data_IF_783949241511
#
_entry.id   IF_783949241511
#
_cell.length_a   1.000
_cell.length_b   1.000
_cell.length_c   1.000
_cell.angle_alpha   90.00
_cell.angle_beta   90.00
_cell.angle_gamma   90.00
#
_symmetry.space_group_name_H-M   'P 1'
#
loop_
_entity.id
_entity.type
_entity.pdbx_description
1 polymer ?
#
# COMPACT_ATOMS: atom_id res chain seq x y z
N UNK A 1 -10.54 -2.01 -12.56
CA UNK A 1 -9.21 -0.94 -13.07
C UNK A 1 -9.49 -0.24 -13.98
N UNK A 2 -10.49 -0.87 -15.63
CA UNK A 2 -10.09 -0.28 -16.92
C UNK A 2 -10.66 0.97 -16.54
N UNK A 3 -11.72 1.52 -16.16
CA UNK A 3 -11.94 2.92 -16.18
C UNK A 3 -11.35 3.90 -15.69
N UNK A 4 -10.43 3.27 -14.39
CA UNK A 4 -9.27 4.21 -14.30
C UNK A 4 -8.31 4.87 -15.03
N UNK A 5 -7.58 3.31 -15.40
CA UNK A 5 -6.55 3.51 -16.96
C UNK A 5 -6.99 3.90 -17.64
N UNK A 6 -8.31 4.04 -18.65
CA UNK A 6 -8.90 5.12 -19.73
C UNK A 6 -8.60 6.49 -18.86
N UNK A 7 -8.75 6.71 -18.02
CA UNK A 7 -9.18 8.15 -17.48
C UNK A 7 -7.86 9.09 -17.57
N UNK A 8 -6.83 7.75 -16.64
CA UNK A 8 -5.40 7.76 -16.85
C UNK A 8 -4.44 7.77 -18.46
N UNK A 9 -5.15 7.59 -19.25
CA UNK A 9 -4.30 7.36 -20.76
C UNK A 9 -4.78 8.57 -20.87
N UNK A 10 -6.00 9.02 -21.12
CA UNK A 10 -6.27 10.46 -22.05
C UNK A 10 -5.64 11.61 -21.11
N UNK A 11 -5.61 11.45 -19.81
CA UNK A 11 -4.78 12.70 -19.04
C UNK A 11 -3.26 12.78 -19.66
N UNK A 12 -2.87 11.73 -19.68
CA UNK A 12 -1.30 11.31 -19.87
C UNK A 12 -1.17 12.25 -21.46
N UNK A 13 -2.39 11.51 -22.51
CA UNK A 13 -2.29 12.21 -23.59
C UNK A 13 -2.12 13.58 -23.87
N UNK A 14 -3.19 14.10 -23.11
CA UNK A 14 -3.49 15.54 -23.12
C UNK A 14 -2.36 16.33 -22.26
N UNK A 15 -1.66 15.83 -21.10
CA UNK A 15 -0.36 15.98 -20.78
C UNK A 15 0.69 16.18 -22.10
N UNK A 16 0.86 14.90 -22.61
CA UNK A 16 2.00 15.06 -23.78
C UNK A 16 1.68 16.11 -24.60
N UNK A 17 0.24 16.41 -25.06
CA UNK A 17 0.34 17.60 -26.39
C UNK A 17 0.68 19.18 -25.83
N UNK A 18 0.50 19.00 -24.24
CA UNK A 18 0.90 20.61 -23.86
C UNK A 18 2.20 20.37 -23.05
N UNK A 19 3.07 19.96 -23.00
CA UNK A 19 4.00 20.03 -22.43
C UNK A 19 5.58 19.38 -22.98
N UNK A 20 6.40 20.66 -23.35
CA UNK A 20 7.06 19.89 -24.30
C UNK A 20 8.25 18.58 -23.73
N UNK A 21 8.54 17.56 -25.00
CA UNK A 21 9.06 16.02 -24.54
C UNK A 21 9.94 15.99 -23.67
N UNK A 22 10.87 16.76 -23.55
CA UNK A 22 11.94 16.70 -21.98
C UNK A 22 11.12 16.42 -20.98
N UNK A 23 9.86 17.39 -20.53
CA UNK A 23 9.19 16.96 -19.55
C UNK A 23 8.57 15.78 -19.34
N UNK A 24 8.23 15.17 -20.31
CA UNK A 24 7.28 13.75 -20.17
C UNK A 24 8.00 12.82 -19.14
N UNK A 25 9.02 12.31 -19.38
CA UNK A 25 9.73 11.15 -18.64
C UNK A 25 9.92 11.35 -17.47
N UNK A 26 10.39 12.27 -16.69
CA UNK A 26 9.85 12.94 -15.48
C UNK A 26 8.74 13.29 -14.64
N UNK A 27 7.82 13.49 -15.32
CA UNK A 27 6.24 14.01 -15.12
C UNK A 27 5.77 12.45 -14.78
N UNK A 28 6.26 11.76 -15.89
CA UNK A 28 5.03 10.21 -16.01
C UNK A 28 5.55 9.59 -14.98
N UNK A 29 7.16 9.63 -14.50
CA UNK A 29 8.06 9.05 -13.37
C UNK A 29 7.14 9.31 -12.08
N UNK A 30 7.26 10.02 -12.00
CA UNK A 30 6.75 11.23 -10.69
C UNK A 30 5.10 10.89 -10.35
N UNK A 31 4.80 10.47 -11.37
CA UNK A 31 2.80 10.30 -11.24
C UNK A 31 3.18 8.88 -11.06
N UNK A 32 4.07 7.76 -11.78
CA UNK A 32 4.19 6.33 -11.41
C UNK A 32 4.58 5.94 -9.57
N UNK A 33 5.30 6.95 -9.54
CA UNK A 33 5.75 6.29 -7.93
C UNK A 33 4.60 6.89 -6.98
N UNK A 34 4.17 8.08 -7.30
CA UNK A 34 3.15 8.35 -6.80
C UNK A 34 1.78 7.55 -6.13
N UNK A 35 1.23 7.13 -7.81
CA UNK A 35 0.54 5.99 -7.78
C UNK A 35 0.93 5.04 -7.08
N UNK A 36 2.03 3.74 -7.35
CA UNK A 36 2.74 3.18 -6.41
C UNK A 36 2.43 3.22 -5.09
N UNK A 37 2.78 4.54 -4.40
CA UNK A 37 2.74 5.24 -3.12
C UNK A 37 1.42 4.71 -2.47
N UNK A 38 0.60 5.13 -3.42
CA UNK A 38 -0.67 5.31 -2.62
C UNK A 38 -1.54 3.95 -2.95
N UNK A 39 -0.72 2.99 -3.62
CA UNK A 39 -1.61 1.60 -3.95
C UNK A 39 -1.15 1.22 -2.68
N UNK A 40 0.54 1.28 -2.00
CA UNK A 40 1.19 0.78 -0.96
C UNK A 40 0.12 1.14 0.42
N UNK A 41 -0.22 2.53 0.52
CA UNK A 41 -1.18 2.95 1.23
C UNK A 41 -2.30 2.20 1.57
N UNK A 42 -2.84 2.26 0.10
CA UNK A 42 -4.55 1.71 0.43
C UNK A 42 -4.57 0.15 0.85
N UNK A 43 -3.05 -0.62 0.04
CA UNK A 43 -3.08 -1.97 0.76
C UNK A 43 -2.50 -2.38 2.26
N UNK A 44 -1.76 -1.22 2.89
CA UNK A 44 -1.38 -1.54 4.16
C UNK A 44 -2.58 -0.74 5.20
N UNK A 45 -2.99 0.05 4.72
CA UNK A 45 -3.81 1.41 5.70
C UNK A 45 -5.23 1.61 5.29
N UNK A 46 -5.34 1.10 4.38
CA UNK A 46 -7.04 1.07 3.41
C UNK A 46 -8.33 0.96 4.64
N UNK A 47 -7.79 1.51 5.86
CA UNK A 47 -8.91 1.62 7.11
C UNK A 47 -9.81 0.12 7.73
N UNK A 48 -10.48 0.18 7.99
CA UNK A 48 -11.18 -0.87 8.89
C UNK A 48 -12.58 -1.44 7.63
N UNK A 49 -12.88 -0.85 6.98
CA UNK A 49 -13.35 -1.80 5.73
C UNK A 49 -12.63 -2.72 4.51
N UNK A 50 -11.60 -2.12 4.45
CA UNK A 50 -10.74 -2.89 3.88
C UNK A 50 -10.83 -4.22 4.26
N UNK A 51 -10.88 -5.40 3.62
CA UNK A 51 -10.39 -6.35 3.99
C UNK A 51 -9.56 -7.64 2.77
N UNK A 52 -8.61 -8.44 3.22
CA UNK A 52 -7.56 -8.79 2.32
C UNK A 52 -7.61 -10.52 2.37
N UNK A 53 -7.80 -11.11 1.72
CA UNK A 53 -7.79 -12.74 1.37
C UNK A 53 -6.27 -12.75 0.22
N UNK A 54 -5.97 -14.25 0.52
CA UNK A 54 -4.75 -14.61 -0.39
C UNK A 54 -4.98 -14.64 -1.76
N UNK A 55 -6.42 -14.88 -2.14
CA UNK A 55 -6.98 -14.65 -3.70
C UNK A 55 -7.27 -13.81 -4.21
N UNK A 56 -7.62 -12.68 -3.94
CA UNK A 56 -7.78 -11.55 -3.97
C UNK A 56 -6.58 -11.19 -4.25
N UNK A 57 -5.12 -11.41 -4.35
CA UNK A 57 -3.84 -11.48 -4.49
C UNK A 57 -3.61 -11.03 -6.71
N UNK A 58 -4.63 -12.36 -7.42
CA UNK A 58 -4.55 -12.35 -8.70
C UNK A 58 -4.78 -11.11 -9.40
N UNK A 59 -6.31 -10.98 -8.81
CA UNK A 59 -6.85 -9.47 -9.35
C UNK A 59 -6.07 -8.46 -9.61
N UNK A 60 -4.80 -7.93 -8.79
CA UNK A 60 -4.09 -7.03 -7.96
C UNK A 60 -3.25 -7.18 -8.81
N UNK A 61 -2.68 -8.42 -8.92
CA UNK A 61 -2.00 -8.47 -10.31
C UNK A 61 -2.20 -7.93 -11.41
N UNK A 62 -2.89 -8.90 -11.84
CA UNK A 62 -3.59 -8.56 -13.45
C UNK A 62 -3.85 -6.48 -13.46
N UNK A 63 -4.17 -6.01 -12.41
CA UNK A 63 -4.35 -4.54 -12.31
C UNK A 63 -2.76 -3.93 -12.30
N UNK A 64 -1.86 -4.33 -11.96
CA UNK A 64 -0.98 -4.44 -12.03
C UNK A 64 0.31 -4.11 -13.20
N UNK A 65 -0.20 -5.32 -13.68
CA UNK A 65 0.06 -5.38 -15.10
C UNK A 65 -0.11 -4.92 -16.26
N UNK A 66 -1.68 -4.30 -16.06
CA UNK A 66 -2.27 -3.31 -16.91
C UNK A 66 -1.89 -1.68 -16.64
N UNK A 67 -1.81 -1.42 -15.22
CA UNK A 67 -0.77 -0.39 -15.19
C UNK A 67 0.27 -0.14 -15.80
N UNK A 68 1.26 -1.29 -15.67
CA UNK A 68 2.55 -1.29 -16.16
C UNK A 68 2.32 -0.94 -17.56
N UNK A 69 2.05 -1.81 -18.48
CA UNK A 69 1.75 -1.78 -19.61
C UNK A 69 1.21 0.35 -20.19
N UNK A 70 0.17 0.51 -19.92
CA UNK A 70 -0.21 1.52 -19.39
C UNK A 70 1.32 2.65 -19.60
N UNK A 71 1.97 2.56 -17.99
CA UNK A 71 2.98 3.65 -18.35
C UNK A 71 4.14 3.27 -18.90
N UNK A 72 4.51 1.92 -19.97
CA UNK A 72 5.36 1.67 -20.47
C UNK A 72 4.92 2.12 -22.27
N UNK A 73 3.69 1.92 -22.59
CA UNK A 73 2.96 2.67 -23.27
C UNK A 73 3.79 2.28 -24.82
N UNK A 74 3.83 0.57 -25.39
CA UNK A 74 4.61 -0.39 -25.65
C UNK A 74 5.71 0.68 -26.74
N UNK A 75 6.82 1.28 -25.46
CA UNK A 75 7.96 2.06 -26.12
C UNK A 75 7.79 3.76 -26.09
N UNK A 76 6.54 4.21 -26.26
CA UNK A 76 6.44 5.58 -25.97
C UNK A 76 6.60 6.29 -24.83
N UNK A 77 6.21 5.35 -23.43
CA UNK A 77 6.02 5.81 -22.25
C UNK A 77 7.65 5.84 -21.27
N UNK A 78 7.47 5.65 -20.51
CA UNK A 78 8.94 4.61 -19.62
C UNK A 78 9.75 3.80 -20.09
N UNK A 79 10.85 3.81 -20.14
CA UNK A 79 11.83 2.37 -20.18
C UNK A 79 11.10 1.42 -18.90
N UNK A 80 10.77 0.04 -19.66
CA UNK A 80 9.90 -1.43 -18.94
C UNK A 80 10.98 -1.14 -17.97
N UNK A 81 12.49 -1.32 -17.66
CA UNK A 81 12.58 -1.26 -16.52
C UNK A 81 12.87 -0.21 -15.60
N UNK A 82 12.64 1.01 -15.88
CA UNK A 82 11.68 1.96 -14.72
C UNK A 82 11.02 1.64 -14.13
N UNK A 83 9.49 1.07 -15.10
CA UNK A 83 8.33 1.09 -14.74
C UNK A 83 8.48 -0.22 -13.91
N UNK A 84 9.02 -1.38 -14.15
CA UNK A 84 9.13 -2.68 -13.23
C UNK A 84 9.74 -2.22 -11.35
N UNK A 85 10.80 -0.96 -11.62
CA UNK A 85 11.55 -0.66 -10.70
C UNK A 85 10.55 0.04 -9.75
N UNK A 86 9.94 0.92 -10.35
CA UNK A 86 8.62 1.52 -9.45
C UNK A 86 7.95 0.84 -8.83
N UNK A 87 7.32 -0.28 -10.12
CA UNK A 87 6.27 -1.12 -8.95
C UNK A 87 6.62 -1.87 -8.15
N UNK A 88 8.04 -2.49 -8.14
CA UNK A 88 8.52 -3.64 -7.50
C UNK A 88 8.41 -3.77 -5.89
N UNK A 89 7.95 -2.36 -5.18
CA UNK A 89 7.73 -2.80 -3.69
C UNK A 89 6.37 -2.70 -3.71
N UNK A 90 4.89 -3.12 -4.71
CA UNK A 90 3.74 -3.54 -4.94
C UNK A 90 4.09 -4.86 -5.07
N UNK A 91 5.09 -5.40 -5.71
CA UNK A 91 5.12 -6.97 -6.03
C UNK A 91 5.82 -7.87 -5.35
N UNK A 92 6.73 -6.96 -4.31
CA UNK A 92 7.38 -7.24 -3.19
C UNK A 92 5.88 -7.93 -1.94
N UNK A 93 5.12 -6.44 -2.02
CA UNK A 93 4.24 -6.52 -1.07
C UNK A 93 2.98 -7.36 -0.99
N UNK A 94 2.63 -7.61 -2.27
CA UNK A 94 1.59 -9.28 -3.07
C UNK A 94 2.65 -10.09 -2.65
N UNK A 95 3.12 -9.98 -2.45
CA UNK A 95 3.98 -11.77 -2.41
C UNK A 95 3.92 -12.29 -0.62
N UNK A 96 3.81 -10.90 -0.05
CA UNK A 96 3.82 -10.92 1.89
C UNK A 96 2.42 -11.63 1.77
N UNK A 97 1.20 -10.55 0.84
CA UNK A 97 -0.10 -10.70 1.21
C UNK A 97 -0.98 -11.91 0.24
N UNK A 98 0.01 -12.79 -0.17
CA UNK A 98 -0.17 -13.85 -0.82
C UNK A 98 0.23 -15.01 0.52
N UNK A 99 1.18 -14.80 1.49
CA UNK A 99 0.93 -15.91 2.90
C UNK A 99 -0.02 -16.26 3.54
N UNK A 100 0.19 -17.22 3.70
CA UNK A 100 -0.94 -17.61 4.43
C UNK A 100 -0.90 -17.37 5.92
N UNK A 101 -1.95 -16.72 7.04
CA UNK A 101 -1.97 -16.48 8.01
C UNK A 101 -1.38 -17.13 8.94
N UNK A 102 -1.01 -18.46 9.17
CA UNK A 102 -0.11 -18.88 9.78
C UNK A 102 1.85 -18.57 9.87
N UNK A 103 2.07 -18.69 8.61
CA UNK A 103 3.32 -18.58 8.10
C UNK A 103 3.63 -16.57 8.68
N UNK A 104 2.49 -15.70 7.88
CA UNK A 104 2.51 -14.29 8.44
C UNK A 104 2.96 -14.45 10.15
N UNK A 105 2.25 -15.31 10.93
CA UNK A 105 2.64 -15.09 12.40
C UNK A 105 3.49 -15.47 12.58
N UNK A 106 4.28 -16.64 11.87
CA UNK A 106 5.84 -17.36 12.42
C UNK A 106 6.59 -16.19 12.17
N UNK A 107 6.39 -15.47 10.64
CA UNK A 107 7.52 -14.90 10.58
C UNK A 107 7.15 -13.48 11.13
N UNK A 108 6.28 -13.00 11.75
CA UNK A 108 6.52 -12.02 12.72
C UNK A 108 6.90 -12.21 14.12
N UNK A 109 6.66 -13.21 14.54
CA UNK A 109 7.63 -13.77 15.49
C UNK A 109 9.04 -13.55 15.11
N UNK A 110 9.20 -14.15 14.40
CA UNK A 110 10.65 -14.21 14.05
C UNK A 110 11.47 -13.11 14.05
N UNK A 111 10.76 -11.94 13.34
CA UNK A 111 11.49 -10.72 13.09
C UNK A 111 11.52 -10.01 14.51
N UNK A 112 10.26 -10.25 15.30
CA UNK A 112 10.48 -9.42 16.85
C UNK A 112 11.48 -10.54 17.73
N UNK A 113 12.19 -11.34 17.51
CA UNK A 113 12.91 -12.17 18.41
C UNK A 113 14.08 -12.02 18.22
N UNK A 114 14.44 -12.00 16.02
CA UNK A 114 15.62 -12.03 15.92
C UNK A 114 16.18 -10.45 15.50
N UNK A 115 15.37 -9.70 15.34
CA UNK A 115 15.25 -8.36 14.51
C UNK A 115 15.22 -8.71 12.78
N UNK A 116 15.23 -7.46 12.12
CA UNK A 116 15.01 -7.32 10.58
C UNK A 116 16.06 -7.55 9.96
N UNK A 117 16.56 -8.80 9.27
CA UNK A 117 17.72 -9.25 9.14
C UNK A 117 18.55 -8.16 8.28
N UNK A 118 19.39 -8.01 8.86
CA UNK A 118 20.32 -6.71 8.17
C UNK A 118 21.06 -7.68 7.10
N UNK A 119 20.40 -8.02 5.89
CA UNK A 119 21.04 -8.00 4.65
C UNK A 119 20.33 -7.40 3.37
N UNK A 120 20.79 -7.30 2.41
CA UNK A 120 20.48 -6.20 1.19
C UNK A 120 19.46 -6.31 0.47
N UNK A 121 18.29 -6.85 1.01
CA UNK A 121 17.07 -6.81 0.80
C UNK A 121 16.30 -6.93 2.01
N UNK A 122 15.31 -5.64 2.30
CA UNK A 122 14.59 -5.44 2.99
C UNK A 122 13.43 -6.70 2.33
N UNK A 123 12.76 -7.76 2.62
CA UNK A 123 12.04 -8.64 2.25
C UNK A 123 11.02 -8.58 3.13
N UNK A 124 10.18 -7.44 2.63
CA UNK A 124 8.82 -6.90 3.46
C UNK A 124 8.09 -8.02 4.30
N UNK A 125 8.16 -9.29 3.61
CA UNK A 125 8.09 -10.60 4.18
C UNK A 125 8.47 -10.59 5.73
N UNK A 126 9.96 -10.01 6.22
CA UNK A 126 10.00 -9.90 7.56
C UNK A 126 10.17 -8.53 8.19
N UNK A 127 9.42 -7.91 7.66
CA UNK A 127 8.85 -6.29 8.46
C UNK A 127 7.77 -6.46 9.31
N UNK A 128 7.80 -6.22 10.89
CA UNK A 128 6.77 -6.74 11.67
C UNK A 128 5.82 -5.66 11.43
N UNK A 129 6.28 -4.25 11.13
CA UNK A 129 5.10 -3.76 10.78
C UNK A 129 4.23 -4.02 9.46
N UNK A 130 4.65 -4.01 8.32
CA UNK A 130 3.99 -4.82 7.55
C UNK A 130 3.68 -5.95 7.54
N UNK A 131 3.98 -7.19 8.45
CA UNK A 131 3.52 -8.14 9.09
C UNK A 131 2.10 -7.70 9.02
N UNK A 132 2.38 -6.88 10.95
CA UNK A 132 1.15 -6.63 11.14
C UNK A 132 -0.10 -6.08 10.47
N UNK A 133 0.34 -5.47 9.56
CA UNK A 133 -0.68 -4.45 8.74
C UNK A 133 -1.24 -5.45 7.86
N UNK A 134 -1.01 -6.37 7.60
CA UNK A 134 -1.47 -7.24 6.47
C UNK A 134 -2.21 -8.30 7.45
N UNK A 135 -2.06 -8.56 8.68
CA UNK A 135 -2.41 -9.22 9.67
C UNK A 135 -4.13 -8.47 9.98
N UNK A 136 -3.85 -7.18 10.08
CA UNK A 136 -4.64 -6.35 10.78
C UNK A 136 -6.24 -6.10 9.81
N UNK A 137 -6.00 -6.72 8.05
CA UNK A 137 -6.92 -6.70 6.76
C UNK A 137 -7.20 -8.28 6.76
N UNK A 138 -6.74 -9.23 6.95
CA UNK A 138 -6.83 -10.60 7.29
C UNK A 138 -8.47 -10.95 7.79
N UNK A 139 -8.95 -11.27 7.13
CA UNK A 139 -10.88 -11.57 7.19
C UNK A 139 -10.86 -12.83 8.30
N UNK A 140 -9.78 -13.39 8.53
CA UNK A 140 -9.86 -14.79 9.16
C UNK A 140 -9.64 -14.77 11.06
N UNK A 141 -10.69 -15.60 11.59
CA UNK A 141 -9.95 -15.56 13.21
C UNK A 141 -8.94 -15.63 13.63
N UNK A 142 -7.87 -16.28 12.97
CA UNK A 142 -6.50 -17.03 13.95
C UNK A 142 -5.62 -15.61 13.80
N UNK A 143 -5.96 -14.45 12.36
CA UNK A 143 -4.89 -13.30 12.81
C UNK A 143 -5.48 -12.19 13.83
N UNK A 144 -7.03 -12.31 13.90
CA UNK A 144 -7.64 -11.44 14.62
C UNK A 144 -7.82 -11.90 16.64
N UNK A 145 -7.24 -13.25 16.33
CA UNK A 145 -6.97 -13.54 17.86
C UNK A 145 -5.77 -13.80 18.41
N UNK A 146 -4.95 -13.58 17.34
CA UNK A 146 -3.26 -13.29 17.45
C UNK A 146 -2.73 -12.01 17.99
N UNK A 147 -3.64 -11.10 17.19
CA UNK A 147 -3.53 -9.22 16.88
C UNK A 147 -3.52 -9.04 18.68
N UNK A 148 -5.25 -9.79 18.98
CA UNK A 148 -5.90 -9.18 20.59
C UNK A 148 -4.65 -9.86 21.65
N UNK A 149 -3.97 -10.99 21.13
CA UNK A 149 -3.10 -11.61 22.28
C UNK A 149 -2.06 -10.55 22.43
N UNK A 150 -1.70 -10.27 21.24
CA UNK A 150 -0.11 -9.84 20.91
C UNK A 150 -0.34 -8.40 21.46
N UNK A 151 -0.99 -8.04 21.25
CA UNK A 151 -1.15 -6.30 21.98
C UNK A 151 -2.28 -6.02 22.72
N UNK A 152 -2.42 -6.80 23.35
CA UNK A 152 -3.21 -6.89 24.42
C UNK A 152 -4.54 -5.85 24.10
N UNK A 153 -5.14 -6.50 23.08
CA UNK A 153 -6.30 -5.36 22.71
C UNK A 153 -7.46 -5.25 23.80
N UNK A 154 -8.74 -4.56 23.79
CA UNK A 154 -9.58 -4.78 24.79
C UNK A 154 -10.74 -5.52 23.70
N UNK A 155 -11.35 -6.26 24.86
CA UNK A 155 -12.59 -7.08 24.20
C UNK A 155 -13.30 -6.26 23.97
N UNK A 156 -14.05 -6.22 22.14
CA UNK A 156 -14.91 -5.46 21.37
C UNK A 156 -15.97 -5.02 22.64
N UNK A 157 -16.00 -3.94 22.90
CA UNK A 157 -17.51 -3.59 24.07
C UNK A 157 -18.82 -3.78 23.21
N UNK A 158 -19.56 -4.79 23.38
CA UNK A 158 -20.92 -5.41 22.81
C UNK A 158 -21.43 -4.49 22.04
N UNK A 159 -21.55 -4.41 20.77
CA UNK A 159 -22.97 -3.19 20.57
C UNK A 159 -24.29 -3.20 21.54
N UNK A 160 -24.07 -2.49 22.28
CA UNK A 160 -25.61 -1.95 22.65
C UNK A 160 -26.02 -0.57 22.05
N UNK A 161 -26.79 -1.16 20.87
CA UNK A 161 -27.50 0.11 20.28
C UNK A 161 -27.38 1.76 20.66
N UNK A 162 -26.86 2.71 19.84
CA UNK A 162 -26.69 3.94 20.72
C UNK A 162 -25.81 4.74 19.41
N UNK A 163 -26.25 4.98 18.47
CA UNK A 163 -25.86 6.19 17.42
C UNK A 163 -24.97 7.29 17.99
N UNK A 164 -23.86 7.57 18.01
CA UNK A 164 -23.04 8.76 18.07
C UNK A 164 -21.95 9.00 16.67
N UNK A 165 -21.80 10.18 16.18
CA UNK A 165 -21.07 10.18 15.08
C UNK A 165 -19.62 10.33 15.38
N UNK A 166 -18.80 10.07 14.97
CA UNK A 166 -17.40 10.26 14.71
C UNK A 166 -17.11 11.31 14.16
N UNK A 167 -17.40 12.31 14.88
CA UNK A 167 -16.57 13.72 14.47
C UNK A 167 -15.18 13.84 14.17
N UNK A 168 -14.03 13.66 13.61
CA UNK A 168 -13.04 13.62 13.63
C UNK A 168 -12.69 15.21 13.28
N UNK A 169 -12.18 16.01 14.48
CA UNK A 169 -11.37 17.05 14.21
C UNK A 169 -10.26 16.65 14.10
N UNK A 170 -9.63 17.05 12.78
CA UNK A 170 -7.73 16.91 12.27
C UNK A 170 -7.61 18.14 12.82
N UNK A 171 -7.11 18.08 13.96
CA UNK A 171 -6.10 19.25 14.65
C UNK A 171 -4.93 19.55 13.56
N UNK A 172 -5.31 20.14 13.03
CA UNK A 172 -3.61 21.01 12.35
C UNK A 172 -2.69 21.67 13.30
N UNK A 173 -1.62 20.82 13.81
CA UNK A 173 -0.88 21.53 14.71
C UNK A 173 -0.18 22.95 14.29
N UNK A 174 -0.51 24.31 14.78
CA UNK A 174 -0.08 25.09 14.61
C UNK A 174 1.39 25.93 15.02
N UNK A 175 2.42 25.71 14.27
CA UNK A 175 3.88 25.78 14.30
C UNK A 175 4.00 27.44 14.89
N UNK A 176 4.27 27.32 16.35
CA UNK A 176 4.87 28.44 16.53
C UNK A 176 6.06 28.74 16.69
N UNK A 177 5.95 30.10 15.96
CA UNK A 177 7.52 31.04 15.68
C UNK A 177 8.31 31.85 16.50
N UNK A 178 8.39 31.90 17.58
CA UNK A 178 8.64 32.51 18.73
C UNK A 178 9.85 34.26 17.87
N UNK A 179 9.20 34.80 18.33
CA UNK A 179 9.80 36.07 18.21
C UNK A 179 11.05 36.92 18.47
N UNK A 180 12.02 36.75 17.85
CA UNK A 180 13.98 36.73 18.38
C UNK A 180 14.16 38.34 18.73
N UNK A 181 14.21 38.58 19.78
CA UNK A 181 15.09 39.94 20.76
C UNK A 181 16.23 40.67 19.75
#
# INVERSE_FOLDING_TARGET
MGQLLGQLDGLLGDLATHLPSALHPPLIRSLLQALADALVRVLLDGGPFRLFAPDDCGMIEEDLDALAALFHADGEGLPREDVDRILNPLSELLTVLQLETPILIDNFKQARTRGVPTGSGRLLAYDPAVIQHVLAHRPDHAASKFLKKEFRLPKKVGSSSGGSAFTGSFGYGRVQVSPMS
#
